data_IF_512831610319
#
_entry.id   IF_512831610319
#
_cell.length_a   1.000
_cell.length_b   1.000
_cell.length_c   1.000
_cell.angle_alpha   90.00
_cell.angle_beta   90.00
_cell.angle_gamma   90.00
#
_symmetry.space_group_name_H-M   'P 1'
#
loop_
_entity.id
_entity.type
_entity.pdbx_description
1 polymer ?
#
# COMPACT_ATOMS: atom_id res chain seq x y z
N UNK A 1 26.52 7.58 -16.18
CA UNK A 1 26.14 6.96 -14.87
C UNK A 1 27.16 5.81 -14.43
N UNK A 2 27.17 5.79 -12.91
CA UNK A 2 27.45 4.44 -11.88
C UNK A 2 26.96 3.46 -12.26
N UNK A 3 27.11 2.65 -13.22
CA UNK A 3 25.60 0.99 -13.25
C UNK A 3 25.20 0.37 -12.29
N UNK A 4 26.91 0.37 -11.19
CA UNK A 4 26.81 -0.24 -10.15
C UNK A 4 25.62 -0.02 -9.09
N UNK A 5 25.63 1.53 -8.96
CA UNK A 5 24.73 2.27 -8.28
C UNK A 5 23.61 2.29 -8.57
N UNK A 6 23.17 2.67 -9.62
CA UNK A 6 21.73 2.16 -10.38
C UNK A 6 21.52 1.10 -10.07
N UNK A 7 21.83 -0.38 -10.66
CA UNK A 7 21.40 -1.48 -10.15
C UNK A 7 21.19 -1.60 -8.67
N UNK A 8 21.97 -0.79 -7.63
CA UNK A 8 21.84 -1.26 -5.93
C UNK A 8 21.05 -0.18 -5.87
N UNK A 9 20.56 0.70 -6.46
CA UNK A 9 18.71 2.16 -5.77
C UNK A 9 17.77 0.78 -6.80
N UNK A 10 17.99 0.21 -7.70
CA UNK A 10 17.04 -0.54 -8.38
C UNK A 10 16.46 -1.65 -7.35
N UNK A 11 17.71 -1.96 -7.03
CA UNK A 11 16.66 -3.37 -5.80
C UNK A 11 16.31 -2.97 -4.58
N UNK A 12 16.91 -2.19 -4.19
CA UNK A 12 16.55 -1.70 -3.15
C UNK A 12 14.88 -0.66 -3.48
N UNK A 13 14.58 -0.45 -3.97
CA UNK A 13 13.21 0.33 -4.45
C UNK A 13 12.46 -1.10 -5.00
N UNK A 14 12.77 -2.02 -5.41
CA UNK A 14 12.20 -3.19 -5.98
C UNK A 14 11.88 -4.18 -4.16
N UNK A 15 12.50 -4.26 -3.60
CA UNK A 15 12.77 -4.71 -2.44
C UNK A 15 11.37 -3.66 -1.52
N UNK A 16 11.25 -2.56 -1.01
CA UNK A 16 10.31 -1.70 -1.11
C UNK A 16 9.21 -1.18 -1.69
N UNK A 17 9.22 -1.60 -2.95
CA UNK A 17 7.78 -2.08 -3.49
C UNK A 17 6.98 -3.05 -3.18
N UNK A 18 7.57 -4.12 -2.62
CA UNK A 18 7.84 -5.71 -2.42
C UNK A 18 6.83 -5.23 -0.51
N UNK A 19 7.80 -4.90 0.20
CA UNK A 19 7.05 -4.48 1.12
C UNK A 19 5.70 -3.54 1.69
N UNK A 20 5.67 -2.64 0.63
CA UNK A 20 4.91 -1.73 0.63
C UNK A 20 3.74 -2.57 0.28
N UNK A 21 3.71 -3.14 -0.74
CA UNK A 21 3.08 -3.95 -1.60
C UNK A 21 1.94 -5.34 -0.01
N UNK A 22 2.93 -6.26 0.22
CA UNK A 22 2.57 -6.94 1.32
C UNK A 22 2.16 -6.18 2.84
N UNK A 23 2.78 -5.13 3.40
CA UNK A 23 1.81 -4.32 4.14
C UNK A 23 0.43 -3.94 4.19
N UNK A 24 0.18 -3.70 2.83
CA UNK A 24 -1.07 -3.26 2.28
C UNK A 24 -2.12 -4.22 2.24
N UNK A 25 -1.48 -5.37 1.32
CA UNK A 25 -2.20 -6.95 1.47
C UNK A 25 -2.69 -7.29 2.91
N UNK A 26 -2.37 -6.73 4.28
CA UNK A 26 -2.65 -7.40 5.51
C UNK A 26 -3.97 -6.75 5.92
N UNK A 27 -4.42 -5.17 5.51
CA UNK A 27 -5.91 -4.74 5.47
C UNK A 27 -6.12 -4.33 4.23
N UNK A 28 -5.73 -4.22 3.18
CA UNK A 28 -6.52 -3.76 1.97
C UNK A 28 -6.56 -4.70 0.56
N UNK A 29 -6.70 -4.75 -0.28
CA UNK A 29 -6.65 -5.67 -1.35
C UNK A 29 -6.56 -4.52 -2.72
N UNK A 30 -5.43 -5.57 -3.46
CA UNK A 30 -5.37 -4.36 -5.04
C UNK A 30 -6.70 -4.88 -5.77
N UNK A 31 -7.00 -3.36 -6.31
CA UNK A 31 -8.59 -2.77 -7.32
C UNK A 31 -7.82 -3.81 -8.62
N UNK A 32 -7.80 -4.41 -8.71
CA UNK A 32 -7.11 -5.25 -10.42
C UNK A 32 -8.26 -4.65 -11.57
N UNK A 33 -8.87 -4.06 -11.30
CA UNK A 33 -9.84 -3.27 -12.37
C UNK A 33 -9.13 -1.90 -12.16
N UNK A 34 -8.49 -1.48 -11.86
CA UNK A 34 -7.61 -0.06 -11.55
C UNK A 34 -6.58 -0.03 -12.55
N UNK A 35 -7.02 0.82 -13.66
CA UNK A 35 -5.16 1.38 -14.05
C UNK A 35 -4.39 1.77 -13.71
N UNK A 36 -4.60 2.05 -12.30
CA UNK A 36 -3.74 2.84 -11.22
C UNK A 36 -3.52 2.14 -9.97
N UNK A 37 -1.98 2.01 -9.24
CA UNK A 37 -2.07 1.46 -7.58
C UNK A 37 -3.33 1.96 -7.08
N UNK A 38 -4.34 1.33 -7.28
CA UNK A 38 -5.32 1.57 -6.42
C UNK A 38 -5.67 0.06 -5.07
N UNK A 39 -5.62 0.36 -3.82
CA UNK A 39 -6.25 -0.41 -3.31
C UNK A 39 -7.69 -0.09 -2.09
N UNK A 40 -8.40 -1.46 -2.21
CA UNK A 40 -9.56 -0.80 -1.16
C UNK A 40 -9.19 -1.37 0.47
N UNK A 41 -8.87 -0.69 1.33
CA UNK A 41 -8.97 -1.06 2.55
C UNK A 41 -10.75 -2.31 3.13
N UNK A 42 -10.13 -3.16 3.86
CA UNK A 42 -11.27 -4.08 4.20
C UNK A 42 -11.81 -3.02 5.32
N UNK A 43 -13.29 -3.20 5.41
CA UNK A 43 -14.00 -2.91 6.68
C UNK A 43 -14.03 -4.07 7.61
N UNK A 44 -13.57 -4.06 8.75
CA UNK A 44 -13.13 -5.11 9.88
C UNK A 44 -14.92 -5.56 10.20
N UNK A 45 -15.28 -6.81 10.11
CA UNK A 45 -16.68 -7.49 10.97
C UNK A 45 -16.26 -8.37 12.62
N UNK A 46 -16.23 -7.58 13.50
CA UNK A 46 -16.00 -7.49 14.85
C UNK A 46 -17.31 -8.52 15.13
N UNK A 47 -18.33 -7.85 15.20
CA UNK A 47 -19.66 -7.71 15.76
C UNK A 47 -20.53 -7.44 15.74
N UNK A 48 -21.93 -7.44 15.78
CA UNK A 48 -23.04 -6.62 15.74
C UNK A 48 -23.39 -5.59 16.88
N UNK A 49 -22.67 -5.54 18.31
CA UNK A 49 -22.61 -4.77 18.77
C UNK A 49 -22.24 -3.27 19.16
N UNK A 50 -22.98 -1.97 19.68
CA UNK A 50 -22.25 -0.66 19.44
C UNK A 50 -21.46 -0.74 19.65
N UNK A 51 -20.72 -1.21 21.02
CA UNK A 51 -19.18 -0.53 20.88
C UNK A 51 -18.69 -1.80 20.02
N UNK A 52 -18.38 -2.82 19.34
CA UNK A 52 -17.84 -3.20 18.15
C UNK A 52 -18.15 -2.58 16.89
N UNK A 53 -19.57 -2.62 16.49
CA UNK A 53 -19.36 -1.75 15.48
C UNK A 53 -18.92 0.31 15.77
N UNK A 54 -18.69 0.50 16.96
CA UNK A 54 -17.79 1.96 16.97
C UNK A 54 -16.25 1.45 16.84
N UNK A 55 -15.97 0.55 17.47
CA UNK A 55 -14.44 0.53 17.03
C UNK A 55 -14.20 -0.66 15.50
N UNK A 56 -15.04 -0.74 14.78
CA UNK A 56 -14.93 -1.06 13.54
C UNK A 56 -14.59 -0.04 12.73
N UNK A 57 -15.32 1.15 13.19
CA UNK A 57 -15.81 2.19 12.00
C UNK A 57 -14.46 3.24 12.33
N UNK A 58 -13.89 3.11 13.64
CA UNK A 58 -12.07 3.51 13.98
C UNK A 58 -11.15 2.83 13.46
N UNK A 59 -11.28 1.41 13.37
CA UNK A 59 -10.00 0.87 12.84
C UNK A 59 -10.43 0.97 11.30
N UNK A 60 -11.59 0.87 11.08
CA UNK A 60 -11.40 1.52 9.86
C UNK A 60 -11.15 3.05 8.96
N UNK A 61 -11.23 3.78 9.28
CA UNK A 61 -11.05 4.95 9.34
C UNK A 61 -9.22 5.33 9.50
N UNK A 62 -8.90 4.11 10.52
CA UNK A 62 -7.28 4.39 10.42
C UNK A 62 -6.77 3.28 9.63
N UNK A 63 -7.35 2.45 8.80
CA UNK A 63 -6.76 1.93 7.65
C UNK A 63 -7.11 2.61 6.07
N UNK A 64 -7.78 3.48 6.13
CA UNK A 64 -8.17 4.32 4.99
C UNK A 64 -6.89 5.29 4.95
N UNK A 65 -6.42 5.63 6.11
CA UNK A 65 -5.88 6.85 6.54
C UNK A 65 -4.19 6.13 5.50
N UNK A 66 -3.86 4.78 6.48
CA UNK A 66 -2.69 4.30 6.21
C UNK A 66 -2.78 3.79 4.85
N UNK A 67 -4.20 3.14 4.19
CA UNK A 67 -3.88 2.87 2.87
C UNK A 67 -3.80 3.73 2.03
N UNK A 68 -3.92 5.32 2.10
CA UNK A 68 -3.66 6.35 1.16
C UNK A 68 -2.30 6.52 1.27
N UNK A 69 -1.93 6.35 2.26
CA UNK A 69 -0.39 6.93 2.74
C UNK A 69 0.44 5.73 1.71
N UNK A 70 0.68 4.75 2.27
CA UNK A 70 1.25 3.43 1.92
C UNK A 70 1.15 3.51 -0.08
N UNK A 71 -0.51 3.23 -0.17
CA UNK A 71 -0.26 3.84 -1.96
C UNK A 71 0.60 4.69 -2.46
N UNK A 72 0.34 5.79 -1.88
CA UNK A 72 1.22 7.26 -2.29
C UNK A 72 2.76 7.12 -2.50
N UNK A 73 3.11 6.44 -1.63
CA UNK A 73 4.36 5.88 -1.30
C UNK A 73 4.75 4.68 -2.44
N UNK A 74 4.00 4.22 -2.90
CA UNK A 74 3.98 2.89 -3.54
C UNK A 74 3.73 3.80 -5.16
N UNK A 75 3.16 4.10 -5.22
CA UNK A 75 3.21 4.94 -6.61
C UNK A 75 4.32 5.90 -6.65
N UNK A 76 5.13 6.62 -5.62
CA UNK A 76 6.35 6.91 -5.69
C UNK A 76 7.48 6.06 -6.57
N UNK A 77 7.51 4.82 -5.76
CA UNK A 77 8.12 4.16 -5.74
C UNK A 77 8.57 3.77 -7.13
N UNK A 78 7.12 3.20 -7.65
CA UNK A 78 7.07 2.88 -9.22
C UNK A 78 7.17 3.69 -10.17
N UNK A 79 6.79 5.04 -10.36
CA UNK A 79 7.33 6.13 -10.86
C UNK A 79 8.90 6.29 -10.88
N UNK A 80 9.45 6.01 -9.75
CA UNK A 80 11.29 5.92 -9.68
C UNK A 80 11.66 4.75 -10.69
N UNK A 81 11.38 3.70 -10.47
CA UNK A 81 11.72 2.39 -10.91
C UNK A 81 11.66 2.97 -12.37
N UNK A 82 10.81 3.44 -12.91
CA UNK A 82 10.00 3.53 -14.02
C UNK A 82 11.11 4.44 -14.69
N UNK A 83 11.78 6.12 -14.14
CA UNK A 83 12.96 6.64 -14.75
C UNK A 83 13.90 5.91 -14.40
N UNK A 84 14.20 4.86 -13.89
CA UNK A 84 15.83 4.75 -13.72
C UNK A 84 15.53 3.41 -14.75
N UNK A 85 14.71 2.72 -15.10
CA UNK A 85 14.53 1.48 -16.57
C UNK A 85 15.16 2.63 -17.61
#
# INVERSE_FOLDING_TARGET
>A
MNSKLVETLKNELLKEKKRLEDELSHFAHRNTSATTVDYDANFPNIGDKEDENASEVAQYSDNLSLESALEKSLRDVIASLESID
#
